data_IF_456618019186
#
_entry.id   IF_456618019186
#
_cell.length_a   1.000
_cell.length_b   1.000
_cell.length_c   1.000
_cell.angle_alpha   90.00
_cell.angle_beta   90.00
_cell.angle_gamma   90.00
#
_symmetry.space_group_name_H-M   'P 1'
#
loop_
_entity.id
_entity.type
_entity.pdbx_description
1 polymer ?
#
# COMPACT_ATOMS: atom_id res chain seq x y z
N UNK A 1 14.16 8.95 -7.25
CA UNK A 1 15.21 8.24 -6.87
C UNK A 1 15.27 6.95 -7.43
N UNK A 2 14.59 5.78 -8.49
CA UNK A 2 14.82 5.16 -8.95
C UNK A 2 15.49 5.28 -10.10
N UNK A 3 15.17 6.20 -10.87
CA UNK A 3 16.66 6.81 -11.77
C UNK A 3 18.07 6.94 -11.69
N UNK A 4 18.53 7.22 -10.67
CA UNK A 4 19.31 7.45 -10.34
C UNK A 4 20.19 6.07 -9.26
N UNK A 5 19.02 5.50 -8.77
CA UNK A 5 19.29 4.09 -8.06
C UNK A 5 20.16 3.20 -9.75
N UNK A 6 18.84 3.25 -10.41
CA UNK A 6 19.09 2.30 -11.72
C UNK A 6 20.69 2.73 -12.36
N UNK A 7 21.06 4.03 -12.51
CA UNK A 7 21.81 4.91 -13.15
C UNK A 7 23.42 4.30 -12.58
N UNK A 8 23.22 4.16 -11.42
CA UNK A 8 24.67 3.63 -10.94
C UNK A 8 24.71 2.28 -10.44
N UNK A 9 23.77 1.54 -10.77
CA UNK A 9 23.37 0.44 -10.48
C UNK A 9 23.91 -0.53 -11.91
N UNK A 10 23.71 0.53 -13.00
CA UNK A 10 24.01 -0.19 -14.54
C UNK A 10 25.42 0.05 -14.54
N UNK A 11 26.23 0.89 -14.18
CA UNK A 11 27.65 0.89 -13.87
C UNK A 11 28.50 0.23 -12.98
N UNK A 12 27.96 0.33 -11.50
CA UNK A 12 28.87 -0.68 -11.08
C UNK A 12 28.36 -1.88 -10.44
N UNK A 13 26.98 -2.52 -11.32
CA UNK A 13 26.70 -4.14 -10.47
C UNK A 13 25.46 -3.92 -11.54
N UNK A 14 25.54 -4.30 -12.80
CA UNK A 14 24.60 -4.28 -14.03
C UNK A 14 23.81 -5.79 -14.06
N UNK A 15 24.43 -6.91 -13.04
CA UNK A 15 23.22 -8.30 -12.42
C UNK A 15 22.59 -7.70 -11.79
N UNK A 16 22.23 -6.37 -11.28
CA UNK A 16 21.22 -6.48 -10.20
C UNK A 16 19.89 -5.45 -10.76
N UNK A 17 19.01 -6.39 -10.74
CA UNK A 17 17.73 -5.72 -11.25
C UNK A 17 17.16 -4.75 -10.58
N UNK A 18 16.50 -3.94 -10.84
CA UNK A 18 15.55 -3.02 -10.11
C UNK A 18 14.61 -2.60 -10.57
N UNK A 19 13.43 -3.20 -9.17
CA UNK A 19 12.02 -3.45 -9.79
C UNK A 19 11.12 -2.24 -9.51
N UNK A 20 10.93 -1.17 -10.11
CA UNK A 20 10.02 -0.29 -9.77
C UNK A 20 8.92 -0.58 -9.27
N UNK A 21 8.76 0.14 -7.98
CA UNK A 21 7.52 0.23 -7.50
C UNK A 21 6.45 1.42 -7.20
N UNK A 22 5.11 1.65 -7.73
CA UNK A 22 4.44 2.86 -7.43
C UNK A 22 3.05 2.50 -6.65
N UNK A 23 2.25 3.58 -5.70
CA UNK A 23 1.39 3.91 -5.69
C UNK A 23 0.55 3.67 -6.98
N UNK A 24 -0.90 2.43 -6.54
CA UNK A 24 -1.63 2.63 -7.90
C UNK A 24 -2.45 3.61 -7.86
N UNK A 25 -2.61 4.61 -7.15
CA UNK A 25 -3.74 5.93 -7.53
C UNK A 25 -2.80 6.92 -8.21
N UNK A 26 -1.01 6.66 -8.13
CA UNK A 26 -0.24 7.25 -8.62
C UNK A 26 0.93 6.69 -9.53
N UNK A 27 0.60 5.70 -10.35
CA UNK A 27 1.26 5.17 -11.28
C UNK A 27 1.67 5.87 -12.45
N UNK A 28 2.84 6.79 -12.69
CA UNK A 28 2.98 7.97 -13.71
C UNK A 28 4.03 7.09 -14.79
N UNK A 29 4.48 6.18 -14.07
CA UNK A 29 5.95 5.43 -14.43
C UNK A 29 5.52 4.48 -15.35
N UNK A 30 4.43 3.85 -14.32
CA UNK A 30 4.10 2.69 -15.12
C UNK A 30 2.86 3.20 -16.69
N UNK A 31 2.34 4.43 -16.34
CA UNK A 31 1.43 4.77 -17.82
C UNK A 31 2.27 5.48 -18.80
N UNK A 32 3.77 6.03 -18.37
CA UNK A 32 4.82 6.42 -19.21
C UNK A 32 5.39 4.82 -19.69
N UNK A 33 5.91 3.72 -19.18
CA UNK A 33 6.25 2.87 -19.94
C UNK A 33 5.49 2.34 -20.95
N UNK A 34 4.14 2.37 -20.95
CA UNK A 34 3.27 1.34 -21.20
C UNK A 34 2.81 2.74 -22.83
N UNK A 35 3.07 3.89 -22.35
CA UNK A 35 2.79 4.96 -23.69
C UNK A 35 4.03 4.94 -24.60
N UNK A 36 5.31 4.43 -24.18
CA UNK A 36 6.51 5.22 -24.38
C UNK A 36 7.21 6.19 -24.61
N UNK A 37 5.75 6.76 -23.82
CA UNK A 37 6.10 8.56 -24.04
C UNK A 37 5.51 9.34 -22.00
N UNK A 38 6.23 10.62 -21.88
CA UNK A 38 5.35 11.36 -20.68
C UNK A 38 4.54 11.53 -20.16
N UNK A 39 2.92 10.54 -19.43
CA UNK A 39 1.92 10.73 -19.16
C UNK A 39 1.72 11.86 -18.03
N UNK A 40 0.39 12.69 -18.27
CA UNK A 40 -0.23 13.22 -17.17
C UNK A 40 -1.41 12.48 -16.89
N UNK A 41 -1.49 12.27 -15.80
CA UNK A 41 -2.21 11.10 -15.24
C UNK A 41 -3.49 12.11 -14.52
N UNK A 42 -4.64 11.89 -14.84
CA UNK A 42 -5.84 12.69 -14.62
C UNK A 42 -6.20 13.53 -13.02
N UNK A 43 -5.62 12.18 -12.04
CA UNK A 43 -5.63 12.25 -10.82
C UNK A 43 -4.55 11.78 -10.17
N UNK A 44 -4.14 11.88 -9.00
CA UNK A 44 -3.16 11.28 -8.28
C UNK A 44 -3.96 11.05 -6.53
N UNK A 45 -3.74 9.90 -6.12
CA UNK A 45 -3.81 9.43 -4.79
C UNK A 45 -3.06 10.27 -3.63
N UNK A 46 -3.24 10.82 -2.76
CA UNK A 46 -2.45 11.51 -1.43
C UNK A 46 -2.28 10.61 -0.45
N UNK A 47 -2.41 9.53 -0.42
CA UNK A 47 -1.92 8.39 0.60
C UNK A 47 -0.89 8.40 0.60
N UNK A 48 0.53 8.70 -0.81
CA UNK A 48 1.67 8.45 0.10
C UNK A 48 2.28 9.44 -0.55
N UNK A 49 2.20 10.88 -0.23
CA UNK A 49 2.22 11.82 -0.53
C UNK A 49 3.38 12.58 -1.37
N UNK A 50 4.38 11.90 -0.71
CA UNK A 50 5.98 12.27 -1.20
C UNK A 50 5.91 11.28 -2.46
N UNK A 51 4.88 10.92 -2.89
CA UNK A 51 5.00 10.44 -4.61
C UNK A 51 3.72 10.66 -5.10
N UNK A 52 2.98 11.41 -4.58
CA UNK A 52 1.94 12.18 -5.79
C UNK A 52 2.01 13.44 -6.88
N UNK A 53 2.59 12.33 -7.81
CA UNK A 53 3.34 13.28 -8.85
C UNK A 53 2.57 12.71 -10.29
N UNK A 54 1.52 13.60 -11.24
CA UNK A 54 0.88 13.31 -12.22
C UNK A 54 1.51 12.83 -13.37
N UNK A 55 3.14 13.64 -13.13
CA UNK A 55 3.97 13.29 -14.37
C UNK A 55 4.76 12.82 -13.61
N UNK A 56 5.64 11.87 -14.86
CA UNK A 56 7.47 11.49 -14.25
C UNK A 56 7.53 12.70 -14.76
N UNK A 57 9.39 12.90 -14.77
CA UNK A 57 10.19 13.61 -14.56
C UNK A 57 10.62 13.49 -16.37
N UNK A 58 11.22 14.03 -17.17
CA UNK A 58 11.87 13.92 -18.62
C UNK A 58 13.26 13.20 -17.96
N UNK A 59 13.75 14.03 -17.58
CA UNK A 59 15.27 13.09 -17.20
C UNK A 59 15.09 11.45 -16.29
N UNK A 60 14.26 12.04 -15.32
CA UNK A 60 13.73 10.29 -14.65
C UNK A 60 13.60 9.35 -15.79
N UNK A 61 12.98 9.43 -16.57
CA UNK A 61 12.13 8.98 -17.84
C UNK A 61 13.15 8.49 -18.88
N UNK A 62 13.80 8.99 -19.04
CA UNK A 62 15.34 8.98 -20.21
C UNK A 62 16.30 8.02 -19.79
N UNK A 63 16.63 8.50 -18.20
CA UNK A 63 17.34 7.32 -17.55
C UNK A 63 16.59 5.77 -17.34
N UNK A 64 15.63 5.88 -16.95
CA UNK A 64 14.64 4.48 -17.29
C UNK A 64 14.75 4.00 -18.56
N UNK A 65 14.53 4.67 -19.13
CA UNK A 65 14.27 4.18 -20.54
C UNK A 65 15.20 3.96 -21.23
N UNK A 66 16.42 4.24 -21.18
CA UNK A 66 17.72 4.15 -22.03
C UNK A 66 18.40 3.25 -21.39
N UNK A 67 18.54 2.90 -20.32
CA UNK A 67 19.67 2.10 -19.12
C UNK A 67 19.29 0.85 -19.85
N UNK A 68 20.13 0.26 -20.61
CA UNK A 68 20.50 -1.16 -20.84
C UNK A 68 21.53 -1.83 -19.67
N UNK A 69 21.58 -2.98 -19.19
CA UNK A 69 22.65 -3.52 -19.24
C UNK A 69 23.51 -4.30 -20.17
N UNK A 70 25.18 -4.51 -20.06
CA UNK A 70 25.80 -4.90 -20.76
C UNK A 70 25.51 -6.38 -21.66
N UNK A 71 24.38 -6.83 -20.67
CA UNK A 71 24.28 -7.91 -20.93
C UNK A 71 22.61 -7.90 -21.53
N UNK A 72 21.83 -7.83 -22.56
CA UNK A 72 20.53 -7.48 -23.66
C UNK A 72 19.78 -7.09 -22.92
N UNK A 73 19.41 -6.84 -21.70
CA UNK A 73 18.26 -5.97 -21.04
C UNK A 73 18.27 -4.83 -20.08
N UNK A 74 17.69 -4.41 -20.30
CA UNK A 74 16.87 -3.21 -19.32
C UNK A 74 16.94 -3.34 -17.95
N UNK A 75 17.90 -2.96 -17.12
CA UNK A 75 18.48 -2.80 -15.63
C UNK A 75 16.93 -2.97 -14.99
N UNK A 76 16.30 -1.32 -15.33
CA UNK A 76 14.81 -1.75 -14.34
C UNK A 76 13.68 -2.21 -15.09
N UNK A 77 13.09 -3.22 -14.59
CA UNK A 77 12.10 -4.69 -14.68
C UNK A 77 10.96 -2.94 -15.76
N UNK A 78 10.59 -3.57 -16.47
CA UNK A 78 9.40 -2.76 -17.16
C UNK A 78 7.82 -2.91 -16.76
N UNK A 79 7.57 -4.25 -15.86
CA UNK A 79 6.40 -4.31 -15.24
C UNK A 79 6.70 -3.79 -13.80
N UNK A 80 5.85 -2.45 -13.82
CA UNK A 80 5.99 -1.67 -12.32
C UNK A 80 5.15 -2.61 -11.30
N UNK A 81 5.49 -3.04 -10.23
CA UNK A 81 4.65 -3.56 -8.98
C UNK A 81 3.88 -2.10 -8.55
N UNK A 82 2.55 -2.72 -8.73
CA UNK A 82 1.32 -1.54 -7.75
C UNK A 82 1.17 -2.00 -6.74
N UNK A 83 1.47 -0.63 -5.63
CA UNK A 83 0.89 -1.48 -4.18
C UNK A 83 -0.45 -0.47 -4.18
N UNK A 84 -1.11 -0.89 -3.07
CA UNK A 84 -2.40 -0.01 -2.23
C UNK A 84 -2.14 0.21 -1.21
N UNK A 85 -3.30 1.29 -0.47
CA UNK A 85 -2.95 1.58 0.86
C UNK A 85 -3.10 0.67 1.84
N UNK A 86 -3.63 -0.38 1.51
CA UNK A 86 -3.62 -1.69 2.59
C UNK A 86 -2.24 -2.04 2.89
N UNK A 87 -1.28 -2.24 1.15
CA UNK A 87 -0.25 -3.13 1.72
C UNK A 87 1.10 -1.91 2.06
N UNK A 88 1.01 -1.22 1.95
CA UNK A 88 1.30 0.30 2.45
C UNK A 88 1.57 0.36 3.80
N UNK A 89 0.18 0.44 4.31
CA UNK A 89 -0.14 0.49 6.03
C UNK A 89 0.64 -0.74 6.84
N UNK A 90 0.54 -2.31 6.03
CA UNK A 90 1.01 -3.12 6.41
C UNK A 90 3.02 -3.46 6.29
N UNK A 91 2.84 -2.47 5.19
CA UNK A 91 4.98 -2.44 5.18
C UNK A 91 5.77 -1.39 6.39
N UNK A 92 4.43 0.06 6.29
CA UNK A 92 4.75 0.63 7.90
C UNK A 92 4.74 -0.05 9.16
N UNK A 93 3.88 -0.93 9.17
CA UNK A 93 3.73 -1.50 10.43
C UNK A 93 4.69 -2.75 10.38
N UNK A 94 5.15 -3.37 9.70
CA UNK A 94 6.29 -4.49 9.39
C UNK A 94 7.50 -3.80 10.07
N UNK A 95 7.78 -2.10 9.27
CA UNK A 95 8.98 -1.30 9.40
C UNK A 95 8.95 -1.34 11.29
N UNK A 96 8.04 -1.04 11.77
CA UNK A 96 7.85 -0.56 13.22
C UNK A 96 8.17 -1.81 13.93
N UNK A 97 7.42 -2.87 13.83
CA UNK A 97 7.81 -4.38 14.40
C UNK A 97 9.03 -4.73 14.38
N UNK A 98 9.85 -4.57 13.02
CA UNK A 98 11.32 -4.59 13.17
C UNK A 98 12.19 -3.78 13.74
N UNK A 99 12.02 -2.70 13.21
CA UNK A 99 12.39 -1.77 13.27
C UNK A 99 12.40 -0.94 14.30
N UNK A 100 11.54 -0.66 14.84
CA UNK A 100 10.87 0.43 15.76
C UNK A 100 11.60 1.64 15.45
N UNK A 101 11.05 2.03 13.48
CA UNK A 101 11.38 2.96 12.98
C UNK A 101 9.69 3.16 12.50
N UNK A 102 9.39 4.23 12.40
CA UNK A 102 7.84 4.88 11.67
C UNK A 102 8.21 5.45 10.63
N UNK A 103 7.87 5.47 9.56
CA UNK A 103 8.48 5.48 7.80
C UNK A 103 7.16 6.07 7.43
N UNK A 104 7.06 6.96 6.01
CA UNK A 104 5.84 7.82 5.77
C UNK A 104 5.60 6.85 5.10
N UNK A 105 4.00 7.23 3.89
CA UNK A 105 3.52 6.31 3.44
C UNK A 105 4.68 5.71 2.00
N UNK A 106 5.11 6.92 1.43
CA UNK A 106 6.18 6.79 0.14
C UNK A 106 7.52 6.37 0.57
N UNK A 107 7.98 5.81 1.47
CA UNK A 107 9.05 5.58 2.00
C UNK A 107 8.78 3.67 2.22
N UNK A 108 7.76 3.73 2.64
CA UNK A 108 7.37 1.99 3.08
C UNK A 108 6.85 1.34 1.42
N UNK A 109 6.59 2.00 0.41
CA UNK A 109 5.96 1.59 -0.83
C UNK A 109 7.20 0.60 -1.44
N UNK A 110 8.37 0.64 -1.45
CA UNK A 110 9.17 -0.48 -1.70
C UNK A 110 9.37 -1.72 -0.74
N UNK A 111 9.56 -1.33 0.51
CA UNK A 111 8.87 -3.07 1.07
C UNK A 111 7.68 -3.24 0.81
N UNK A 112 6.68 -2.63 0.87
CA UNK A 112 5.26 -3.49 0.13
C UNK A 112 5.37 -4.09 -1.00
N UNK A 113 6.12 -3.45 -1.80
CA UNK A 113 6.39 -3.89 -3.54
C UNK A 113 7.19 -5.07 -2.91
N UNK A 114 8.43 -5.22 -2.64
CA UNK A 114 8.85 -6.54 -2.33
C UNK A 114 8.15 -7.85 -1.95
N UNK A 115 7.20 -7.11 -0.42
CA UNK A 115 6.16 -8.45 -0.02
C UNK A 115 5.04 -8.95 -0.96
N UNK A 116 4.53 -8.15 -2.19
CA UNK A 116 3.66 -8.52 -3.40
C UNK A 116 4.80 -9.04 -4.80
N UNK A 117 5.76 -9.03 -5.20
CA UNK A 117 6.56 -9.63 -5.72
C UNK A 117 6.79 -10.78 -5.54
N UNK A 118 7.41 -10.98 -4.42
CA UNK A 118 7.69 -12.48 -3.71
C UNK A 118 6.54 -13.05 -3.65
N UNK A 119 5.32 -12.62 -3.24
CA UNK A 119 4.01 -13.95 -3.68
C UNK A 119 3.60 -14.00 -4.47
N UNK A 120 3.90 -13.39 -5.79
CA UNK A 120 3.00 -13.12 -6.78
C UNK A 120 4.21 -14.19 -8.01
N UNK A 121 5.17 -14.30 -7.57
CA UNK A 121 6.71 -14.43 -8.19
C UNK A 121 7.19 -16.31 -8.13
N UNK A 122 6.58 -16.39 -6.63
CA UNK A 122 7.09 -17.12 -5.77
C UNK A 122 9.00 -17.54 -5.55
N UNK A 123 9.01 -16.30 -5.39
CA UNK A 123 10.57 -16.27 -4.98
C UNK A 123 11.22 -16.13 -4.09
N UNK A 124 12.53 -17.24 -3.89
CA UNK A 124 12.66 -17.86 -2.99
C UNK A 124 14.53 -18.26 -3.34
N UNK A 125 15.25 -17.84 -1.72
CA UNK A 125 16.58 -18.08 -1.84
C UNK A 125 17.00 -17.14 -2.74
N UNK A 126 16.58 -15.91 -2.58
CA UNK A 126 16.79 -14.54 -3.59
C UNK A 126 17.22 -13.60 -2.24
N UNK A 127 17.97 -12.59 -2.55
CA UNK A 127 18.76 -11.26 -1.76
C UNK A 127 17.85 -10.31 -2.09
N UNK A 128 16.96 -9.78 -1.76
CA UNK A 128 16.00 -8.61 -1.99
C UNK A 128 16.12 -7.31 -1.43
N UNK A 129 16.31 -6.44 -1.74
CA UNK A 129 16.58 -4.96 -1.17
C UNK A 129 16.05 -3.96 -1.28
N UNK A 130 15.41 -3.51 -0.27
CA UNK A 130 14.09 -2.08 -0.42
C UNK A 130 14.86 -1.15 0.05
N UNK A 131 14.69 0.11 -0.31
CA UNK A 131 14.91 1.86 0.64
C UNK A 131 14.01 2.23 0.89
N UNK A 132 14.40 1.71 2.16
CA UNK A 132 13.13 2.96 3.36
C UNK A 132 13.78 4.11 3.56
N UNK A 133 13.05 5.08 3.30
CA UNK A 133 13.43 6.41 3.74
C UNK A 133 12.30 7.04 3.26
N UNK A 134 12.53 8.29 4.56
CA UNK A 134 11.63 9.12 4.87
C UNK A 134 10.64 8.85 5.88
N UNK A 135 10.58 10.40 6.71
CA UNK A 135 9.68 10.05 8.11
C UNK A 135 8.87 10.87 8.05
N UNK A 136 8.28 11.96 7.07
CA UNK A 136 7.46 12.81 7.37
C UNK A 136 6.01 12.52 7.31
N UNK A 137 5.97 11.83 8.84
CA UNK A 137 4.91 11.21 9.15
C UNK A 137 3.82 12.49 10.51
N UNK A 138 2.44 12.86 10.08
CA UNK A 138 1.81 13.46 10.87
C UNK A 138 1.48 12.23 11.97
N UNK A 139 1.57 12.63 13.32
CA UNK A 139 0.45 11.56 14.38
C UNK A 139 -0.58 11.27 14.13
N UNK A 140 -1.49 11.93 13.86
CA UNK A 140 -2.81 11.49 13.67
C UNK A 140 -2.90 10.58 12.18
N UNK A 141 -1.85 10.51 11.47
CA UNK A 141 -2.09 8.89 10.51
C UNK A 141 -1.90 8.08 10.78
N UNK A 142 -1.22 8.08 11.84
CA UNK A 142 -0.80 6.63 12.79
C UNK A 142 -1.89 5.71 12.93
N UNK A 143 -2.87 6.60 13.76
CA UNK A 143 -4.00 5.84 14.00
C UNK A 143 -4.95 5.30 12.86
N UNK A 144 -5.22 5.56 11.57
CA UNK A 144 -5.45 5.52 10.37
C UNK A 144 -4.75 4.39 9.82
N UNK A 145 -3.45 4.23 9.80
CA UNK A 145 -2.61 3.30 9.23
C UNK A 145 -2.69 2.53 9.97
N UNK A 146 -3.17 2.50 11.33
CA UNK A 146 -3.23 1.27 12.60
C UNK A 146 -4.47 0.68 11.91
N UNK A 147 -5.63 1.15 11.73
CA UNK A 147 -7.13 0.51 11.68
C UNK A 147 -6.98 -0.43 10.03
N UNK A 148 -6.22 0.87 9.19
CA UNK A 148 -6.20 -0.08 7.93
C UNK A 148 -5.01 -1.11 7.80
N UNK A 149 -4.15 -1.51 8.44
CA UNK A 149 -3.32 -2.42 8.73
C UNK A 149 -3.88 -3.69 8.86
N UNK A 150 -5.04 -3.65 10.19
CA UNK A 150 -5.78 -4.99 10.64
C UNK A 150 -7.13 -5.54 9.45
N UNK A 151 -7.59 -4.41 8.75
CA UNK A 151 -8.14 -4.90 7.84
C UNK A 151 -7.40 -5.14 6.52
N UNK A 152 -5.94 -4.91 6.24
CA UNK A 152 -5.17 -5.49 4.77
C UNK A 152 -4.76 -6.64 5.39
N UNK A 153 -4.40 -6.98 6.49
CA UNK A 153 -3.77 -7.94 7.16
C UNK A 153 -5.15 -9.30 7.44
N UNK A 154 -6.50 -8.72 6.63
CA UNK A 154 -7.63 -9.35 7.09
C UNK A 154 -7.79 -10.19 8.50
N UNK A 155 -7.57 -9.25 9.27
CA UNK A 155 -7.53 -9.63 10.93
C UNK A 155 -8.87 -9.18 11.34
N UNK A 156 -9.08 -8.24 10.98
CA UNK A 156 -10.83 -7.52 11.41
C UNK A 156 -11.67 -7.62 10.00
N UNK A 157 -12.77 -7.22 9.92
CA UNK A 157 -13.89 -7.03 9.28
C UNK A 157 -14.87 -5.70 9.66
N UNK A 158 -14.71 -4.61 8.92
CA UNK A 158 -15.39 -3.84 9.05
C UNK A 158 -16.96 -3.67 8.41
N UNK A 159 -18.06 -3.46 9.18
CA UNK A 159 -19.48 -3.23 8.40
C UNK A 159 -20.65 -2.47 9.02
N UNK A 160 -21.17 -2.00 8.10
CA UNK A 160 -22.57 -1.02 8.72
C UNK A 160 -23.68 -1.92 8.00
N UNK A 161 -24.68 -2.24 9.72
CA UNK A 161 -26.04 -3.12 9.66
C UNK A 161 -27.44 -2.20 10.16
N UNK A 162 -27.87 -1.93 9.72
CA UNK A 162 -29.35 -1.85 9.53
C UNK A 162 -30.23 -2.42 10.40
N UNK A 163 -30.38 -2.50 11.66
CA UNK A 163 -31.19 -3.14 12.63
C UNK A 163 -32.56 -2.49 13.35
N UNK A 164 -33.79 -3.13 13.17
CA UNK A 164 -35.02 -2.56 13.60
C UNK A 164 -34.61 -2.01 15.33
N UNK A 165 -35.30 -0.61 15.61
CA UNK A 165 -35.12 0.35 16.63
C UNK A 165 -36.56 -0.61 17.65
N UNK A 166 -35.87 -1.89 18.04
CA UNK A 166 -37.05 -2.97 18.89
C UNK A 166 -36.08 -3.29 19.83
N UNK A 167 -36.37 -3.32 21.03
CA UNK A 167 -36.46 -4.31 22.25
C UNK A 167 -35.85 -5.27 21.75
N UNK A 168 -34.36 -5.97 22.34
CA UNK A 168 -33.73 -7.05 21.78
C UNK A 168 -33.05 -7.32 20.48
N UNK A 169 -33.50 -6.41 19.42
CA UNK A 169 -32.53 -6.37 18.44
C UNK A 169 -31.01 -6.11 18.23
N UNK A 170 -30.68 -5.90 19.37
CA UNK A 170 -29.51 -5.49 19.90
C UNK A 170 -28.69 -6.46 20.87
N UNK A 171 -29.46 -7.42 21.15
CA UNK A 171 -28.96 -8.60 21.67
C UNK A 171 -29.41 -9.48 20.47
N UNK A 172 -30.49 -9.91 19.83
CA UNK A 172 -30.33 -10.16 18.29
C UNK A 172 -28.63 -10.71 17.40
N UNK A 173 -28.39 -9.25 17.30
CA UNK A 173 -27.48 -8.54 16.46
C UNK A 173 -26.17 -9.61 16.97
N UNK A 174 -26.25 -9.09 18.16
CA UNK A 174 -24.64 -9.42 19.16
C UNK A 174 -24.62 -11.13 19.19
N UNK A 175 -25.78 -11.91 19.10
CA UNK A 175 -25.86 -13.26 18.85
C UNK A 175 -25.45 -13.60 17.28
N UNK A 176 -25.96 -13.07 16.47
CA UNK A 176 -25.41 -13.48 15.15
C UNK A 176 -24.28 -13.30 14.82
N UNK A 177 -23.26 -12.58 15.90
CA UNK A 177 -21.85 -12.05 15.50
C UNK A 177 -21.21 -13.78 16.23
N UNK A 178 -21.47 -14.59 16.86
CA UNK A 178 -21.31 -15.53 17.09
C UNK A 178 -20.31 -15.52 18.16
N UNK A 179 -19.96 -14.79 19.20
CA UNK A 179 -19.13 -14.76 20.13
C UNK A 179 -17.92 -13.64 19.86
N UNK A 180 -17.75 -13.39 18.44
CA UNK A 180 -16.51 -12.51 17.73
C UNK A 180 -15.88 -11.58 18.76
N UNK A 181 -14.85 -11.36 18.94
CA UNK A 181 -14.63 -10.07 19.31
C UNK A 181 -14.88 -8.66 18.70
N UNK A 182 -14.95 -7.74 18.87
CA UNK A 182 -15.80 -6.53 18.83
C UNK A 182 -14.70 -5.78 19.03
N UNK A 183 -14.68 -5.07 17.81
CA UNK A 183 -13.15 -4.35 17.39
C UNK A 183 -13.66 -2.66 17.75
N UNK A 184 -14.63 -2.47 16.79
CA UNK A 184 -15.17 -1.19 16.82
C UNK A 184 -16.91 -1.23 17.23
N UNK A 185 -17.89 -0.32 17.70
CA UNK A 185 -18.63 -0.25 17.76
C UNK A 185 -19.55 0.77 17.85
N UNK A 186 -20.26 1.36 16.88
CA UNK A 186 -20.81 2.67 16.82
C UNK A 186 -22.33 2.44 16.15
N UNK A 187 -23.64 2.60 17.28
CA UNK A 187 -24.73 2.73 16.89
C UNK A 187 -25.26 3.99 17.17
N UNK A 188 -26.07 4.51 16.01
CA UNK A 188 -27.14 5.82 15.85
C UNK A 188 -28.21 5.56 15.48
N UNK A 189 -29.07 5.53 16.33
CA UNK A 189 -30.84 5.93 16.43
C UNK A 189 -30.46 7.15 15.06
N UNK A 190 -31.49 6.35 13.50
CA UNK A 190 -31.68 7.26 12.46
C UNK A 190 -32.86 7.74 12.13
N UNK A 191 -33.70 6.95 12.89
CA UNK A 191 -35.53 7.23 13.29
C UNK A 191 -35.91 5.86 14.25
N UNK A 192 -37.06 6.54 14.65
CA UNK A 192 -38.09 5.72 15.80
C UNK A 192 -37.95 3.96 15.04
N UNK A 193 -37.61 4.17 14.11
CA UNK A 193 -37.92 2.32 13.85
C UNK A 193 -36.60 1.64 13.36
N UNK A 194 -35.66 2.25 12.71
CA UNK A 194 -34.27 1.69 12.49
C UNK A 194 -33.41 2.11 13.28
N UNK A 195 -32.20 1.63 13.51
CA UNK A 195 -30.65 1.90 13.87
C UNK A 195 -29.64 1.64 12.95
N UNK A 196 -28.57 2.45 12.85
CA UNK A 196 -27.61 2.25 12.01
C UNK A 196 -26.39 1.26 12.82
N UNK A 197 -25.70 0.43 12.70
CA UNK A 197 -24.48 -0.11 13.87
C UNK A 197 -23.55 -0.08 12.78
N UNK A 198 -22.57 0.25 12.62
CA UNK A 198 -21.30 0.15 12.57
C UNK A 198 -20.34 -0.44 13.58
N UNK A 199 -19.91 -1.61 12.82
CA UNK A 199 -19.38 -2.69 13.49
C UNK A 199 -17.89 -2.79 12.73
N UNK A 200 -17.30 -2.86 14.04
CA UNK A 200 -15.49 -3.96 13.18
C UNK A 200 -15.25 -5.24 14.42
N UNK A 201 -15.52 -5.92 13.98
CA UNK A 201 -15.10 -7.26 14.10
C UNK A 201 -13.46 -8.16 13.91
N UNK A 202 -13.11 -8.87 15.20
CA UNK A 202 -11.60 -9.68 14.99
C UNK A 202 -12.27 -10.77 13.60
N UNK A 203 -11.39 -11.03 13.12
CA UNK A 203 -11.03 -12.24 11.88
C UNK A 203 -10.28 -13.38 12.59
N UNK A 204 -9.54 -13.58 13.97
CA UNK A 204 -8.90 -14.31 14.70
C UNK A 204 -9.63 -14.80 15.35
N UNK A 205 -10.39 -16.31 15.36
CA UNK A 205 -10.19 -17.08 16.23
C UNK A 205 -9.46 -17.09 17.57
#
# INVERSE_FOLDING_TARGET
>A
LIAGVAAYLGDVAPHVKVIPVEYDESACLKAALEANERVILPSVGLFADGTAVAQIGEKPFDVIRLQKSDNSGPIVEPNVVLVNTDEVCAAIKDTYDECRSIVEPSGAMALAGIKKYVAEHGIEGKNMVSIVCGANMNFDRLRYIAERTELGERKEAIFAVTIPEQKGSFLSFCRALQGRNITEFNYRASDASAAQVFVGISLKN
#
